data_IF_003495508846
#
_entry.id   IF_003495508846
#
_cell.length_a   1.000
_cell.length_b   1.000
_cell.length_c   1.000
_cell.angle_alpha   90.00
_cell.angle_beta   90.00
_cell.angle_gamma   90.00
#
_symmetry.space_group_name_H-M   'P 1'
#
loop_
_entity.id
_entity.type
_entity.pdbx_description
1 polymer ?
#
# COMPACT_ATOMS: atom_id res chain seq x y z
N UNK A 1 -28.36 -10.58 17.58
CA UNK A 1 -27.13 -10.26 16.87
C UNK A 1 -27.31 -10.12 15.39
N UNK A 2 -27.12 -8.93 14.90
CA UNK A 2 -27.29 -8.74 13.46
C UNK A 2 -26.43 -9.99 13.02
N UNK A 3 -27.33 -10.42 11.89
CA UNK A 3 -26.50 -11.97 11.00
C UNK A 3 -25.59 -11.05 10.07
N UNK A 4 -24.29 -11.14 9.76
CA UNK A 4 -23.47 -10.38 8.90
C UNK A 4 -23.84 -10.62 7.35
N UNK A 5 -23.64 -9.25 6.89
CA UNK A 5 -24.25 -9.38 5.41
C UNK A 5 -23.35 -9.79 4.52
N UNK A 6 -22.17 -9.42 4.66
CA UNK A 6 -20.42 -10.13 4.01
C UNK A 6 -20.78 -11.47 4.15
N UNK A 7 -20.64 -12.25 2.99
CA UNK A 7 -20.31 -13.84 2.39
C UNK A 7 -18.83 -14.12 3.40
N UNK A 8 -18.65 -15.00 3.72
CA UNK A 8 -17.46 -15.04 4.46
C UNK A 8 -17.01 -17.06 3.74
N UNK A 9 -16.20 -16.69 2.90
CA UNK A 9 -15.26 -17.72 2.45
C UNK A 9 -13.97 -17.98 2.82
N UNK A 10 -12.95 -18.89 3.24
CA UNK A 10 -12.15 -19.86 3.44
C UNK A 10 -11.08 -20.44 2.44
N UNK A 11 -11.83 -21.05 1.86
CA UNK A 11 -11.12 -21.63 0.82
C UNK A 11 -11.00 -21.21 -0.47
N UNK A 12 -9.35 -21.58 -0.99
CA UNK A 12 -9.37 -21.11 -2.53
C UNK A 12 -10.43 -21.58 -3.86
N UNK A 13 -10.84 -22.85 -3.42
CA UNK A 13 -12.06 -23.51 -4.13
C UNK A 13 -13.55 -22.89 -3.72
N UNK A 14 -13.68 -22.26 -3.00
CA UNK A 14 -15.11 -21.82 -2.50
C UNK A 14 -14.80 -20.05 -3.45
N UNK A 15 -13.51 -19.47 -3.31
CA UNK A 15 -13.41 -18.28 -3.29
C UNK A 15 -13.93 -18.22 -5.29
N UNK A 16 -12.52 -19.24 -6.15
CA UNK A 16 -12.94 -19.28 -7.47
C UNK A 16 -14.47 -20.19 -7.98
N UNK A 17 -14.89 -20.81 -7.09
CA UNK A 17 -16.67 -21.02 -7.42
C UNK A 17 -17.62 -19.67 -7.90
N UNK A 18 -17.34 -18.79 -6.27
CA UNK A 18 -17.83 -18.09 -6.10
C UNK A 18 -17.88 -16.59 -7.61
N UNK A 19 -16.35 -16.54 -7.65
CA UNK A 19 -16.04 -15.26 -8.92
C UNK A 19 -16.50 -16.01 -10.12
N UNK A 20 -16.05 -17.04 -10.64
CA UNK A 20 -16.66 -17.81 -11.66
C UNK A 20 -18.31 -17.69 -11.79
N UNK A 21 -19.06 -17.80 -10.75
CA UNK A 21 -20.54 -17.85 -10.89
C UNK A 21 -21.00 -16.05 -11.42
N UNK A 22 -19.98 -14.62 -10.69
CA UNK A 22 -20.54 -13.49 -10.99
C UNK A 22 -19.83 -13.82 -12.30
N UNK A 23 -18.46 -13.79 -13.06
CA UNK A 23 -18.43 -13.70 -13.97
C UNK A 23 -19.19 -14.33 -15.50
N UNK A 24 -19.65 -15.57 -14.94
CA UNK A 24 -20.44 -15.96 -15.63
C UNK A 24 -22.07 -15.59 -16.04
N UNK A 25 -22.34 -14.63 -15.12
CA UNK A 25 -23.44 -13.64 -14.82
C UNK A 25 -22.77 -12.53 -15.71
N UNK A 26 -22.10 -12.23 -16.57
CA UNK A 26 -21.26 -10.85 -16.83
C UNK A 26 -20.76 -9.88 -15.94
N UNK A 27 -21.01 -10.13 -14.68
CA UNK A 27 -20.40 -9.45 -13.65
C UNK A 27 -18.96 -9.09 -13.05
N UNK A 28 -18.43 -7.10 -13.53
CA UNK A 28 -17.22 -7.03 -12.66
C UNK A 28 -17.27 -7.30 -11.30
N UNK A 29 -15.66 -7.63 -11.17
CA UNK A 29 -15.29 -8.48 -10.07
C UNK A 29 -14.00 -7.44 -9.51
N UNK A 30 -13.88 -6.79 -8.31
CA UNK A 30 -13.15 -6.06 -7.84
C UNK A 30 -12.72 -6.80 -6.26
N UNK A 31 -10.74 -6.92 -5.95
CA UNK A 31 -10.66 -6.86 -5.21
C UNK A 31 -9.72 -6.22 -4.56
N UNK A 32 -9.80 -6.07 -3.56
CA UNK A 32 -8.87 -5.03 -2.03
C UNK A 32 -8.16 -6.20 -1.30
N UNK A 33 -7.24 -6.39 -1.29
CA UNK A 33 -6.13 -7.17 -0.50
C UNK A 33 -5.69 -6.29 0.93
N UNK A 34 -6.32 -7.08 2.12
CA UNK A 34 -5.38 -6.43 3.16
C UNK A 34 -4.81 -7.64 4.39
N UNK A 35 -4.02 -7.04 4.98
CA UNK A 35 -3.76 -8.18 6.02
C UNK A 35 -5.15 -7.83 7.36
N UNK A 36 -5.92 -7.29 7.02
CA UNK A 36 -7.00 -7.22 8.32
C UNK A 36 -6.69 -5.87 9.04
N UNK A 37 -7.69 -5.89 10.22
CA UNK A 37 -7.12 -4.65 10.91
C UNK A 37 -7.68 -3.64 10.55
N UNK A 38 -8.55 -3.60 9.64
CA UNK A 38 -9.33 -2.76 8.95
C UNK A 38 -9.82 -1.80 9.54
N UNK A 39 -9.16 -0.28 8.99
CA UNK A 39 -9.79 1.25 9.50
C UNK A 39 -10.33 1.84 8.21
N UNK A 40 -10.32 3.43 8.34
CA UNK A 40 -11.18 3.69 7.16
C UNK A 40 -10.61 4.36 5.72
N UNK A 41 -9.04 4.42 6.15
CA UNK A 41 -8.30 4.01 4.90
C UNK A 41 -8.08 2.83 4.27
N UNK A 42 -9.16 1.58 5.13
CA UNK A 42 -8.92 0.64 3.52
C UNK A 42 -10.22 0.80 3.43
N UNK A 43 -11.08 1.21 4.31
CA UNK A 43 -12.87 1.05 4.13
C UNK A 43 -13.23 2.09 2.79
N UNK A 44 -12.20 3.71 2.44
CA UNK A 44 -11.89 4.23 1.49
C UNK A 44 -11.73 3.79 0.17
N UNK A 45 -10.56 2.35 0.22
CA UNK A 45 -10.18 1.34 -0.64
C UNK A 45 -11.86 0.82 -1.49
N UNK A 46 -12.68 0.14 -0.15
CA UNK A 46 -13.25 -0.67 -0.85
C UNK A 46 -14.83 0.13 -1.19
N UNK A 47 -15.05 1.59 -0.84
CA UNK A 47 -15.69 2.62 -1.41
C UNK A 47 -15.46 3.18 -2.76
N UNK A 48 -14.33 3.06 -3.33
CA UNK A 48 -13.43 3.26 -4.58
C UNK A 48 -13.42 2.17 -5.02
N UNK A 49 -13.40 0.77 -4.69
CA UNK A 49 -13.36 -0.06 -6.18
C UNK A 49 -14.94 -0.47 -6.56
N UNK A 50 -15.87 -0.34 -5.94
CA UNK A 50 -17.28 -0.17 -5.89
C UNK A 50 -17.89 0.65 -7.04
N UNK A 51 -16.89 1.60 -7.39
CA UNK A 51 -17.64 2.60 -8.54
C UNK A 51 -16.81 2.21 -9.75
N UNK A 52 -16.59 0.84 -10.07
CA UNK A 52 -15.33 0.39 -10.65
C UNK A 52 -15.95 -1.09 -10.83
N UNK A 53 -16.73 -1.59 -10.38
CA UNK A 53 -17.03 -3.26 -10.07
C UNK A 53 -18.74 -3.36 -9.33
N UNK A 54 -19.24 -4.78 -9.58
CA UNK A 54 -20.48 -5.06 -9.57
C UNK A 54 -20.32 -5.78 -8.14
N UNK A 55 -19.35 -6.61 -7.97
CA UNK A 55 -18.80 -7.13 -6.84
C UNK A 55 -17.79 -7.14 -6.14
N UNK A 56 -17.40 -6.72 -5.01
CA UNK A 56 -16.12 -6.79 -4.27
C UNK A 56 -15.74 -7.86 -3.25
N UNK A 57 -14.23 -8.38 -3.78
CA UNK A 57 -14.05 -9.23 -2.61
C UNK A 57 -12.76 -8.82 -1.74
N UNK A 58 -13.08 -8.44 -0.39
CA UNK A 58 -11.99 -8.15 0.23
C UNK A 58 -10.81 -9.48 0.89
N UNK A 59 -10.12 -9.58 0.93
CA UNK A 59 -9.20 -10.73 1.45
C UNK A 59 -8.32 -10.04 2.90
N UNK A 60 -8.63 -10.82 3.78
CA UNK A 60 -7.89 -10.09 5.06
C UNK A 60 -6.81 -11.94 5.11
N UNK A 61 -5.59 -11.35 5.17
CA UNK A 61 -4.61 -12.72 5.71
C UNK A 61 -3.52 -11.66 5.43
N UNK A 62 -2.61 -11.90 6.93
CA UNK A 62 -1.57 -11.68 7.63
C UNK A 62 -1.09 -12.84 7.14
N UNK A 63 0.32 -11.96 5.70
CA UNK A 63 1.01 -13.09 5.31
C UNK A 63 2.34 -12.68 5.99
N UNK A 64 2.74 -13.99 6.26
CA UNK A 64 3.87 -14.80 7.30
C UNK A 64 5.31 -14.30 6.12
N UNK A 65 5.16 -14.13 5.07
CA UNK A 65 6.74 -14.19 4.35
C UNK A 65 6.90 -12.53 4.07
N UNK A 66 6.28 -12.00 4.10
CA UNK A 66 6.25 -10.60 3.96
C UNK A 66 7.17 -9.91 5.40
N UNK A 67 6.75 -10.43 6.67
CA UNK A 67 7.76 -10.07 7.82
C UNK A 67 9.16 -10.70 7.87
N UNK A 68 9.37 -10.07 8.46
CA UNK A 68 11.14 -10.43 9.00
C UNK A 68 11.57 -11.05 10.05
N UNK A 69 12.16 -11.71 10.36
CA UNK A 69 12.53 -12.20 12.07
C UNK A 69 11.95 -11.30 13.09
N UNK A 70 12.90 -10.15 12.89
CA UNK A 70 12.41 -9.13 14.21
C UNK A 70 11.41 -8.18 13.95
N UNK A 71 10.52 -8.35 12.67
CA UNK A 71 9.22 -7.61 12.35
C UNK A 71 7.89 -8.16 13.46
N UNK A 72 7.06 -7.49 13.46
CA UNK A 72 6.01 -7.30 14.44
C UNK A 72 4.85 -8.22 13.94
N UNK A 73 5.32 -9.34 13.31
CA UNK A 73 4.64 -10.56 12.93
C UNK A 73 2.99 -11.30 14.02
N UNK A 74 3.71 -11.59 14.93
CA UNK A 74 3.16 -11.89 16.21
C UNK A 74 2.15 -10.93 16.93
N UNK A 75 2.54 -9.54 16.79
CA UNK A 75 2.08 -8.67 17.01
C UNK A 75 1.03 -8.20 16.66
N UNK A 76 1.05 -8.34 15.51
CA UNK A 76 -0.21 -7.53 14.34
C UNK A 76 -1.55 -7.19 14.78
N UNK A 77 -1.94 -6.76 14.73
CA UNK A 77 -3.45 -6.73 15.50
C UNK A 77 -4.17 -7.76 14.58
N UNK A 78 -4.89 -8.64 15.14
CA UNK A 78 -6.33 -9.30 14.63
C UNK A 78 -7.29 -9.29 15.43
N UNK A 79 -8.34 -8.77 14.83
CA UNK A 79 -9.76 -9.03 14.83
C UNK A 79 -10.87 -9.39 14.15
N UNK A 80 -10.84 -10.17 13.61
CA UNK A 80 -11.68 -10.84 12.54
C UNK A 80 -12.88 -10.25 13.04
N UNK A 81 -14.00 -10.13 14.11
CA UNK A 81 -15.04 -9.98 14.18
C UNK A 81 -15.62 -8.28 14.36
N UNK A 82 -14.20 -7.70 14.55
CA UNK A 82 -14.28 -5.93 14.10
C UNK A 82 -14.18 -5.54 12.77
N UNK A 83 -13.09 -6.43 11.80
CA UNK A 83 -13.02 -6.34 10.57
C UNK A 83 -14.58 -6.67 9.48
N UNK A 84 -15.06 -7.44 9.92
CA UNK A 84 -16.34 -7.80 9.51
C UNK A 84 -17.13 -6.87 9.55
N UNK A 85 -17.61 -6.29 11.25
CA UNK A 85 -18.78 -5.15 10.78
C UNK A 85 -18.03 -4.07 10.22
N UNK A 86 -16.67 -3.60 10.41
CA UNK A 86 -16.36 -2.49 9.00
C UNK A 86 -16.65 -2.66 7.63
N UNK A 87 -17.01 -4.26 7.33
CA UNK A 87 -17.17 -4.65 6.20
C UNK A 87 -18.32 -4.89 5.57
N UNK A 88 -19.27 -4.91 6.92
CA UNK A 88 -20.81 -4.77 6.48
C UNK A 88 -21.43 -2.80 6.80
N UNK A 89 -20.69 -1.91 7.35
CA UNK A 89 -20.61 -0.81 6.94
C UNK A 89 -20.30 0.06 5.04
N UNK A 90 -19.95 -0.98 4.85
CA UNK A 90 -19.64 -0.58 3.27
C UNK A 90 -19.64 -1.74 2.29
N UNK A 91 -21.14 -2.41 2.58
CA UNK A 91 -21.69 -3.17 1.85
C UNK A 91 -20.88 -4.56 0.56
N UNK A 92 -19.80 -5.15 1.82
CA UNK A 92 -18.75 -5.95 0.92
C UNK A 92 -19.74 -7.16 0.36
N UNK A 93 -19.74 -7.62 -0.56
CA UNK A 93 -20.21 -8.81 -1.02
C UNK A 93 -19.21 -10.08 -0.64
N UNK A 94 -18.17 -10.07 -0.71
CA UNK A 94 -17.48 -11.19 -0.14
C UNK A 94 -16.06 -10.87 0.89
N UNK A 95 -16.13 -11.49 2.07
CA UNK A 95 -14.70 -11.82 2.62
C UNK A 95 -13.80 -12.84 2.60
N UNK A 96 -12.75 -13.22 1.49
CA UNK A 96 -12.08 -14.20 1.90
C UNK A 96 -11.08 -13.87 2.94
N UNK A 97 -11.09 -14.95 3.83
CA UNK A 97 -10.26 -15.14 4.89
C UNK A 97 -9.65 -16.45 5.25
N UNK A 98 -8.57 -16.67 3.93
CA UNK A 98 -8.30 -17.90 4.66
C UNK A 98 -6.87 -18.34 5.04
N UNK A 99 -6.60 -19.15 5.63
CA UNK A 99 -5.78 -19.74 6.75
C UNK A 99 -4.59 -20.25 5.44
N UNK A 100 -3.27 -19.57 6.38
CA UNK A 100 -2.19 -19.97 5.86
C UNK A 100 -2.15 -21.11 5.10
N UNK A 101 -2.22 -22.07 5.36
CA UNK A 101 -1.99 -23.20 4.44
C UNK A 101 -3.21 -23.09 3.07
N UNK A 102 -3.90 -22.34 3.01
CA UNK A 102 -4.76 -22.17 1.76
C UNK A 102 -3.66 -21.85 0.52
N UNK A 103 -3.26 -20.78 1.46
CA UNK A 103 -1.94 -20.23 0.78
C UNK A 103 -0.98 -20.60 0.18
N UNK A 104 -0.24 -20.92 1.55
CA UNK A 104 1.29 -21.70 1.66
C UNK A 104 1.07 -23.32 1.99
N UNK A 105 0.71 -24.14 1.28
CA UNK A 105 0.36 -25.10 1.01
C UNK A 105 1.79 -26.07 2.02
N UNK A 106 2.10 -26.98 2.87
CA UNK A 106 2.96 -28.33 3.06
C UNK A 106 4.10 -28.56 1.43
N UNK A 107 5.29 -27.51 1.80
CA UNK A 107 6.39 -27.77 0.94
C UNK A 107 6.24 -26.45 0.05
N UNK A 108 5.45 -25.20 0.03
CA UNK A 108 5.33 -24.16 -1.07
C UNK A 108 6.95 -23.94 -1.36
N UNK A 109 7.38 -24.03 -2.44
CA UNK A 109 8.94 -23.57 -2.94
C UNK A 109 8.63 -22.29 -3.47
N UNK A 110 7.62 -22.25 -4.29
CA UNK A 110 7.95 -20.82 -5.25
C UNK A 110 8.15 -19.61 -4.43
N UNK A 111 8.54 -18.66 -5.13
CA UNK A 111 8.33 -17.50 -4.80
C UNK A 111 8.98 -16.28 -6.46
N UNK A 112 8.21 -15.59 -6.13
CA UNK A 112 8.21 -14.34 -7.05
C UNK A 112 8.70 -13.32 -6.44
N UNK A 113 9.31 -12.60 -7.86
CA UNK A 113 10.35 -11.36 -7.26
C UNK A 113 10.51 -10.38 -8.44
N UNK A 114 10.33 -8.91 -8.38
CA UNK A 114 10.45 -8.21 -9.23
C UNK A 114 11.84 -7.55 -9.75
N UNK A 115 12.61 -7.20 -10.17
CA UNK A 115 14.01 -6.45 -10.53
C UNK A 115 13.58 -5.07 -10.50
N UNK A 116 15.48 -4.58 -9.86
CA UNK A 116 15.21 -3.01 -9.90
C UNK A 116 14.20 -2.21 -9.11
N UNK A 117 12.50 -2.32 -9.29
CA UNK A 117 11.57 -1.52 -8.38
C UNK A 117 11.74 -1.95 -7.13
N UNK A 118 12.23 -3.07 -6.97
CA UNK A 118 12.05 -3.58 -5.50
C UNK A 118 13.50 -3.07 -4.79
N UNK A 119 14.56 -2.43 -5.21
CA UNK A 119 15.76 -1.75 -5.02
C UNK A 119 15.49 0.03 -4.14
N UNK A 120 16.46 -0.09 -3.08
CA UNK A 120 16.23 1.45 -2.76
C UNK A 120 14.55 1.44 -1.47
N UNK A 121 14.92 2.71 -1.65
CA UNK A 121 13.69 3.09 -0.89
C UNK A 121 12.88 2.01 0.49
N UNK A 122 11.85 1.39 0.63
CA UNK A 122 11.54 0.60 1.31
C UNK A 122 12.37 -0.53 1.70
N UNK A 123 12.59 -0.95 0.42
CA UNK A 123 12.90 -2.36 -0.10
C UNK A 123 14.93 -2.33 0.73
N UNK A 124 15.32 -1.33 0.80
CA UNK A 124 16.48 -1.21 1.54
C UNK A 124 16.79 -1.59 2.38
N UNK A 125 15.91 -0.97 3.22
CA UNK A 125 15.42 -1.45 4.70
C UNK A 125 14.37 -2.64 4.93
N UNK A 126 14.43 -3.48 4.22
CA UNK A 126 13.55 -4.63 4.73
C UNK A 126 13.89 -5.64 3.61
N UNK A 127 14.91 -6.65 3.71
CA UNK A 127 15.46 -7.78 2.38
C UNK A 127 14.41 -8.79 2.50
N UNK A 128 13.86 -9.18 1.66
CA UNK A 128 12.67 -10.40 1.46
C UNK A 128 11.41 -9.62 1.65
N UNK A 129 11.05 -8.61 1.81
CA UNK A 129 10.01 -7.96 1.84
C UNK A 129 9.13 -8.05 0.92
N UNK A 130 9.60 -7.11 -0.49
CA UNK A 130 8.97 -7.42 -1.52
C UNK A 130 8.56 -8.65 -2.03
N UNK A 131 9.15 -9.74 -1.84
CA UNK A 131 9.42 -11.23 -2.75
C UNK A 131 7.97 -11.92 -1.70
N UNK A 132 7.99 -11.68 -0.50
CA UNK A 132 6.87 -11.68 0.42
C UNK A 132 5.61 -10.91 -0.46
N UNK A 133 5.56 -9.89 -0.66
CA UNK A 133 4.24 -9.14 -0.96
C UNK A 133 3.81 -9.86 -2.49
N UNK A 134 4.74 -9.70 -3.17
CA UNK A 134 4.57 -9.95 -4.82
C UNK A 134 4.09 -11.43 -4.75
N UNK A 135 4.90 -12.39 -4.52
CA UNK A 135 4.37 -14.25 -3.82
C UNK A 135 3.39 -13.68 -3.69
N UNK A 136 3.06 -13.31 -2.60
CA UNK A 136 1.11 -13.48 -1.57
C UNK A 136 0.43 -12.92 -2.18
N UNK A 137 0.55 -11.68 -3.49
CA UNK A 137 -0.43 -10.97 -4.08
C UNK A 137 -0.81 -11.56 -5.45
N UNK A 138 0.10 -12.31 -6.13
CA UNK A 138 0.39 -13.42 -7.32
C UNK A 138 -0.77 -14.16 -7.06
N UNK A 139 -0.71 -14.56 -6.10
CA UNK A 139 -1.45 -15.62 -5.97
C UNK A 139 -2.84 -15.39 -5.68
N UNK A 140 -3.08 -14.37 -4.88
CA UNK A 140 -4.26 -13.61 -4.23
C UNK A 140 -4.87 -13.56 -5.58
N UNK A 141 -4.43 -12.79 -6.98
CA UNK A 141 -4.37 -12.50 -8.11
C UNK A 141 -4.88 -14.19 -8.64
N UNK A 142 -4.28 -15.01 -8.85
CA UNK A 142 -4.58 -16.05 -9.42
C UNK A 142 -5.71 -16.92 -8.65
N UNK A 143 -6.04 -16.79 -7.51
CA UNK A 143 -7.40 -17.56 -6.85
C UNK A 143 -8.17 -16.82 -7.15
N UNK A 144 -8.65 -15.64 -7.12
CA UNK A 144 -9.54 -15.13 -7.12
C UNK A 144 -9.91 -14.26 -9.20
N UNK A 145 -8.64 -13.93 -9.53
CA UNK A 145 -8.78 -13.52 -11.29
C UNK A 145 -9.98 -12.30 -11.18
N UNK A 146 -9.67 -11.11 -10.43
CA UNK A 146 -10.78 -10.03 -10.20
C UNK A 146 -10.10 -9.51 -11.84
N UNK A 147 -11.45 -8.48 -12.11
CA UNK A 147 -11.11 -7.52 -13.21
C UNK A 147 -9.98 -6.27 -13.25
N UNK A 148 -10.45 -5.95 -11.33
CA UNK A 148 -9.86 -4.82 -10.94
C UNK A 148 -9.18 -5.48 -9.30
N UNK A 149 -7.90 -4.59 -9.41
CA UNK A 149 -7.44 -5.00 -8.49
C UNK A 149 -6.92 -3.85 -7.00
N UNK A 150 -7.72 -3.15 -6.46
CA UNK A 150 -7.16 -1.30 -5.74
C UNK A 150 -6.27 -1.69 -5.18
N UNK A 151 -4.76 -0.98 -4.55
CA UNK A 151 -4.07 -0.86 -3.69
C UNK A 151 -4.10 0.69 -3.14
N UNK A 152 -3.79 1.14 -1.89
CA UNK A 152 -3.67 2.33 -1.43
C UNK A 152 -1.93 2.86 -1.83
N UNK A 153 -2.57 4.22 -2.01
CA UNK A 153 -1.44 5.02 -3.01
C UNK A 153 -0.32 5.38 -1.77
N UNK A 154 -0.62 4.89 -0.40
CA UNK A 154 -0.01 4.99 0.88
C UNK A 154 1.34 4.47 0.90
N UNK A 155 1.12 3.23 0.36
CA UNK A 155 2.33 2.03 0.11
C UNK A 155 2.69 2.34 -1.41
N UNK A 156 3.03 3.25 -1.81
CA UNK A 156 3.56 3.81 -3.41
C UNK A 156 4.55 2.95 -4.45
N UNK A 157 5.58 2.30 -3.69
CA UNK A 157 6.11 1.36 -3.88
C UNK A 157 5.98 -0.21 -4.50
N UNK A 158 4.68 -0.23 -2.76
CA UNK A 158 4.50 -1.43 -2.98
C UNK A 158 3.22 -1.45 -4.88
N UNK A 159 2.41 -0.58 -4.35
CA UNK A 159 1.74 -0.10 -5.68
C UNK A 159 2.23 0.08 -7.18
N UNK A 160 3.44 0.36 -6.97
CA UNK A 160 3.95 0.54 -8.49
C UNK A 160 4.96 -0.90 -9.10
N UNK A 161 5.26 -1.53 -7.68
CA UNK A 161 6.05 -2.70 -7.93
C UNK A 161 4.76 -3.84 -8.19
N UNK A 162 3.21 -4.24 -7.50
CA UNK A 162 2.47 -5.07 -8.13
C UNK A 162 1.60 -4.76 -9.45
N UNK A 163 1.81 -2.96 -10.10
CA UNK A 163 1.01 -2.93 -11.05
C UNK A 163 2.38 -3.19 -12.28
N UNK A 164 3.42 -3.13 -11.91
CA UNK A 164 4.38 -4.07 -12.97
C UNK A 164 4.64 -5.05 -12.87
N UNK A 165 4.21 -6.20 -11.59
CA UNK A 165 4.31 -7.13 -11.57
C UNK A 165 2.94 -8.20 -12.40
N UNK A 166 1.49 -7.60 -12.07
CA UNK A 166 0.39 -7.97 -13.12
C UNK A 166 0.66 -7.88 -14.97
N UNK A 167 1.58 -6.61 -15.47
CA UNK A 167 1.49 -6.53 -16.48
C UNK A 167 2.71 -7.23 -16.73
N UNK A 168 3.89 -7.73 -15.73
CA UNK A 168 5.08 -8.48 -16.49
C UNK A 168 4.54 -9.93 -16.93
N UNK A 169 3.54 -10.61 -15.99
CA UNK A 169 3.15 -11.62 -16.22
C UNK A 169 1.54 -11.80 -16.68
N UNK A 170 1.47 -11.03 -17.43
CA UNK A 170 0.13 -10.69 -18.20
C UNK A 170 -1.43 -11.50 -17.49
N UNK A 171 -1.04 -10.99 -15.76
CA UNK A 171 -2.00 -11.35 -15.22
C UNK A 171 -3.52 -10.07 -15.39
N UNK A 172 -4.49 -10.84 -15.90
CA UNK A 172 -5.90 -10.00 -16.48
C UNK A 172 -6.31 -9.25 -15.46
N UNK A 173 -6.06 -8.62 -14.57
CA UNK A 173 -6.27 -7.72 -13.60
C UNK A 173 -5.74 -6.55 -13.66
N UNK A 174 -6.91 -5.62 -14.06
CA UNK A 174 -6.31 -4.43 -13.61
C UNK A 174 -5.95 -3.50 -11.97
N UNK A 175 -4.34 -3.28 -12.09
CA UNK A 175 -4.28 -3.10 -11.21
C UNK A 175 -4.39 -1.39 -10.92
N UNK A 176 -5.21 -0.94 -10.16
CA UNK A 176 -5.53 0.69 -9.92
C UNK A 176 -5.10 1.26 -8.20
N UNK A 177 -4.55 2.59 -7.84
CA UNK A 177 -4.06 3.15 -7.06
C UNK A 177 -5.00 3.88 -6.59
N UNK A 178 -5.41 2.99 -4.97
CA UNK A 178 -6.47 3.94 -4.59
C UNK A 178 -5.89 5.39 -3.88
N UNK A 179 -6.60 6.18 -3.70
CA UNK A 179 -6.03 8.01 -3.20
C UNK A 179 -5.52 7.84 -1.91
N UNK A 180 -4.21 8.02 -1.33
CA UNK A 180 -4.10 8.06 0.40
C UNK A 180 -5.26 8.92 0.74
N UNK A 181 -6.05 8.52 2.08
CA UNK A 181 -6.21 8.86 3.16
C UNK A 181 -5.72 9.03 4.07
N UNK A 182 -5.59 10.48 5.09
CA UNK A 182 -5.57 11.14 6.27
C UNK A 182 -6.40 11.26 6.76
N UNK A 183 -5.55 11.13 8.44
CA UNK A 183 -6.52 11.34 9.63
C UNK A 183 -6.78 12.84 9.31
N UNK A 184 -7.73 13.47 10.40
CA UNK A 184 -8.29 15.07 10.36
C UNK A 184 -7.23 15.90 10.65
N UNK A 185 -5.71 15.54 11.23
CA UNK A 185 -4.95 16.74 11.71
C UNK A 185 -3.30 16.25 10.43
N UNK A 186 -4.20 15.45 9.31
CA UNK A 186 -3.44 15.35 8.00
C UNK A 186 -2.43 14.56 7.92
N UNK A 187 -2.16 13.61 9.36
CA UNK A 187 -1.11 12.10 9.04
C UNK A 187 -1.94 11.35 8.19
N UNK A 188 -1.21 10.62 7.00
CA UNK A 188 -1.22 9.22 6.68
C UNK A 188 -1.78 8.23 7.27
N UNK A 189 -3.14 8.25 7.47
CA UNK A 189 -3.53 6.86 7.94
C UNK A 189 -3.09 5.54 7.67
N UNK A 190 -2.81 5.17 9.08
CA UNK A 190 -2.33 3.78 9.23
C UNK A 190 -2.48 3.01 10.46
N UNK A 191 -2.63 1.80 10.41
CA UNK A 191 -3.18 0.87 11.55
C UNK A 191 -1.55 0.88 12.78
N UNK A 192 -0.47 1.23 12.08
CA UNK A 192 0.63 1.20 12.98
C UNK A 192 0.91 2.87 13.93
N UNK A 193 -0.18 4.02 13.63
CA UNK A 193 -0.18 5.30 14.60
C UNK A 193 -0.87 4.81 15.87
N UNK A 194 -1.54 4.01 15.76
CA UNK A 194 -1.98 3.33 17.11
C UNK A 194 -0.18 3.29 18.34
N UNK A 195 0.70 2.74 17.78
CA UNK A 195 2.16 2.91 18.59
C UNK A 195 2.56 4.18 19.03
N UNK A 196 2.06 5.27 18.61
CA UNK A 196 2.20 6.72 18.60
C UNK A 196 2.11 7.27 20.16
N UNK A 197 2.74 7.51 21.16
CA UNK A 197 2.52 8.52 22.21
C UNK A 197 1.49 9.92 21.47
N UNK A 198 0.62 10.47 22.19
CA UNK A 198 0.46 11.95 21.95
C UNK A 198 1.75 12.97 21.32
N UNK A 199 2.82 12.94 22.19
CA UNK A 199 4.21 13.89 21.87
C UNK A 199 4.71 13.15 20.74
N UNK A 200 4.72 11.51 20.24
CA UNK A 200 5.30 11.62 19.21
C UNK A 200 4.17 11.47 17.84
N UNK A 201 2.73 11.56 18.43
CA UNK A 201 1.95 12.26 17.10
C UNK A 201 1.92 13.61 16.48
N UNK A 202 2.20 14.34 17.47
CA UNK A 202 2.53 15.57 16.81
C UNK A 202 4.14 15.34 16.05
N UNK A 203 5.26 15.03 16.58
CA UNK A 203 6.96 14.72 15.27
C UNK A 203 6.25 14.42 14.23
N UNK A 204 4.98 13.10 14.33
CA UNK A 204 4.95 12.44 13.15
C UNK A 204 3.92 13.60 12.25
N UNK A 205 3.45 14.75 12.76
CA UNK A 205 2.76 15.66 11.83
C UNK A 205 3.50 16.61 11.33
N UNK A 206 4.69 16.45 11.56
CA UNK A 206 6.05 17.34 11.27
C UNK A 206 5.84 16.43 9.62
N UNK A 207 6.32 15.31 9.08
CA UNK A 207 5.96 14.23 7.89
C UNK A 207 5.18 15.22 6.47
N UNK A 208 4.13 14.71 7.21
CA UNK A 208 3.39 15.53 5.60
C UNK A 208 3.48 17.59 5.57
N UNK A 209 3.97 17.86 6.65
CA UNK A 209 4.11 19.33 6.75
C UNK A 209 5.58 19.27 6.16
N UNK A 210 6.43 18.54 5.59
CA UNK A 210 7.68 18.49 5.57
C UNK A 210 7.72 18.05 3.93
N UNK A 211 7.05 17.47 3.51
CA UNK A 211 6.75 16.81 2.32
C UNK A 211 5.74 17.91 1.08
N UNK A 212 5.07 18.75 1.92
CA UNK A 212 4.28 19.97 0.85
C UNK A 212 5.48 21.13 1.14
N UNK A 213 6.17 21.33 2.22
CA UNK A 213 7.29 22.43 2.41
C UNK A 213 8.39 22.32 0.86
N UNK A 214 8.73 21.13 0.94
CA UNK A 214 9.77 20.65 0.07
C UNK A 214 9.15 20.88 -1.37
N UNK A 215 7.74 20.31 -1.70
CA UNK A 215 7.33 20.48 -3.52
C UNK A 215 7.46 21.71 -3.40
N UNK A 216 6.58 22.91 -2.30
CA UNK A 216 6.34 23.95 -2.63
C UNK A 216 8.41 25.00 -2.87
N UNK A 217 8.63 24.85 -2.13
CA UNK A 217 10.05 24.80 -2.16
C UNK A 217 10.79 24.97 -3.98
N UNK A 218 10.29 23.43 -4.45
CA UNK A 218 10.79 23.22 -5.74
C UNK A 218 10.17 23.61 -7.11
N UNK A 219 8.59 23.16 -6.53
CA UNK A 219 7.92 24.04 -7.47
C UNK A 219 8.02 25.88 -7.87
N UNK A 220 8.17 26.00 -7.01
CA UNK A 220 8.79 27.85 -6.72
C UNK A 220 10.04 28.01 -7.30
N UNK A 221 10.88 27.19 -7.79
CA UNK A 221 12.00 27.21 -8.18
C UNK A 221 12.93 27.98 -6.70
N UNK A 222 12.58 27.90 -5.36
CA UNK A 222 13.13 28.66 -3.99
C UNK A 222 14.70 27.98 -3.93
N UNK A 223 14.71 26.52 -3.71
CA UNK A 223 15.65 25.47 -3.67
C UNK A 223 15.60 24.44 -5.26
N UNK A 224 16.70 24.54 -5.22
CA UNK A 224 16.94 23.15 -6.34
C UNK A 224 16.49 21.54 -5.20
N UNK A 225 15.89 20.62 -6.24
CA UNK A 225 15.45 19.21 -5.64
C UNK A 225 16.80 18.55 -4.76
N UNK A 226 17.93 18.84 -4.59
CA UNK A 226 18.73 18.14 -3.67
C UNK A 226 18.64 19.20 -2.22
N UNK A 227 18.68 20.38 -2.93
CA UNK A 227 18.48 21.56 -1.53
C UNK A 227 17.24 21.21 -1.18
N UNK A 228 16.08 20.98 -1.34
CA UNK A 228 14.74 20.64 -0.68
C UNK A 228 14.62 19.19 -0.25
N UNK A 229 15.54 18.41 -0.64
CA UNK A 229 15.87 17.13 0.00
C UNK A 229 16.16 17.00 1.57
N UNK A 230 17.77 17.69 1.12
CA UNK A 230 18.50 17.53 2.40
C UNK A 230 17.74 18.67 3.54
N UNK A 231 17.55 19.60 2.61
CA UNK A 231 16.22 20.63 4.31
C UNK A 231 15.15 19.58 4.58
N UNK A 232 14.99 18.75 3.45
CA UNK A 232 13.55 17.92 4.22
C UNK A 232 13.74 17.22 5.20
N UNK A 233 15.18 16.54 4.80
CA UNK A 233 15.80 15.47 6.43
C UNK A 233 15.98 15.74 7.43
N UNK A 234 16.69 17.24 7.15
CA UNK A 234 17.11 18.29 8.36
C UNK A 234 15.89 18.88 9.12
N UNK A 235 14.74 18.96 8.54
CA UNK A 235 13.27 19.31 9.59
C UNK A 235 13.29 18.27 9.85
N UNK A 236 13.02 17.21 9.50
CA UNK A 236 12.38 16.40 10.48
C UNK A 236 13.26 15.88 11.19
N UNK A 237 14.65 15.36 11.12
CA UNK A 237 15.43 15.17 12.38
C UNK A 237 15.41 16.36 13.72
N UNK A 238 15.03 17.38 12.96
CA UNK A 238 15.24 18.58 13.95
C UNK A 238 13.62 18.46 14.98
N UNK A 239 12.77 18.17 13.90
CA UNK A 239 11.54 18.15 14.74
C UNK A 239 11.14 16.81 15.91
N UNK A 240 12.46 16.06 15.85
CA UNK A 240 12.75 15.14 16.78
C UNK A 240 12.21 13.52 16.64
N UNK A 241 11.79 13.32 14.67
CA UNK A 241 12.25 12.31 14.42
C UNK A 241 13.62 11.76 14.56
N UNK A 242 13.89 10.49 14.97
CA UNK A 242 14.77 9.35 15.57
C UNK A 242 15.47 9.35 14.35
N UNK A 243 15.33 8.56 12.84
CA UNK A 243 15.96 8.33 11.83
C UNK A 243 14.95 9.01 10.53
N UNK A 244 15.37 9.53 9.49
CA UNK A 244 15.22 9.37 8.56
C UNK A 244 15.49 8.15 7.53
N UNK A 245 15.22 7.32 7.09
CA UNK A 245 14.99 6.61 6.62
C UNK A 245 15.76 6.73 4.62
N UNK A 246 14.82 7.25 4.35
CA UNK A 246 14.81 8.27 3.18
C UNK A 246 13.81 9.08 2.88
N UNK A 247 14.45 9.80 2.02
CA UNK A 247 13.71 11.25 1.70
C UNK A 247 13.66 11.92 0.48
N UNK A 248 13.08 11.45 -0.37
CA UNK A 248 13.51 11.06 -2.25
C UNK A 248 12.54 11.27 -3.14
N UNK A 249 13.25 12.14 -4.41
CA UNK A 249 11.66 12.33 -5.23
C UNK A 249 12.31 11.08 -6.46
N UNK A 250 11.46 10.46 -7.06
CA UNK A 250 11.18 9.18 -7.69
C UNK A 250 10.18 9.78 -9.05
N UNK A 251 10.59 9.30 -10.00
CA UNK A 251 9.47 9.43 -11.15
C UNK A 251 8.19 8.04 -11.04
N UNK A 252 7.35 8.59 -10.94
CA UNK A 252 5.92 8.07 -10.64
C UNK A 252 5.12 6.72 -11.13
N UNK A 253 6.04 6.39 -12.39
CA UNK A 253 5.73 4.98 -13.61
C UNK A 253 6.75 3.87 -12.98
N UNK A 254 7.82 4.19 -12.43
CA UNK A 254 9.04 3.10 -12.47
C UNK A 254 9.80 3.38 -11.28
N UNK A 255 9.49 3.98 -10.80
CA UNK A 255 10.56 4.51 -9.19
C UNK A 255 11.94 4.70 -9.77
N UNK A 256 12.58 4.83 -11.24
CA UNK A 256 13.52 5.37 -11.35
C UNK A 256 13.93 6.97 -10.67
N UNK A 257 15.30 7.27 -10.30
CA UNK A 257 15.75 8.55 -9.86
C UNK A 257 15.20 9.31 -11.01
N UNK A 258 14.82 10.77 -10.83
CA UNK A 258 15.03 11.92 -11.27
C UNK A 258 16.58 12.20 -11.73
N UNK A 259 16.77 11.81 -12.91
CA UNK A 259 18.18 12.51 -13.83
C UNK A 259 17.92 13.54 -14.98
N UNK A 260 18.34 14.69 -14.94
CA UNK A 260 18.09 15.67 -15.25
C UNK A 260 19.15 15.30 -17.28
N UNK A 261 18.25 14.58 -18.11
CA UNK A 261 18.32 14.41 -19.16
C UNK A 261 17.64 15.08 -20.49
N UNK A 262 17.71 15.87 -20.75
CA UNK A 262 17.03 17.02 -21.94
C UNK A 262 15.89 17.39 -21.79
N UNK A 263 16.09 18.93 -22.07
CA UNK A 263 14.91 19.67 -21.73
C UNK A 263 13.48 19.14 -22.22
N UNK A 264 12.74 18.08 -21.23
CA UNK A 264 11.50 17.95 -21.40
C UNK A 264 10.78 19.22 -21.65
N UNK A 265 9.93 19.24 -22.92
CA UNK A 265 8.71 20.02 -22.97
C UNK A 265 7.30 19.64 -21.98
N UNK A 266 7.41 19.26 -21.27
CA UNK A 266 6.71 18.19 -20.39
C UNK A 266 7.14 18.39 -19.01
N UNK A 267 6.19 18.39 -17.90
CA UNK A 267 6.87 18.36 -16.76
C UNK A 267 6.79 16.20 -16.43
N UNK A 268 7.80 16.13 -15.94
CA UNK A 268 8.04 14.34 -15.26
C UNK A 268 7.37 14.62 -14.16
N UNK A 269 6.48 13.41 -13.94
CA UNK A 269 5.39 13.19 -12.99
C UNK A 269 5.67 12.40 -11.84
N UNK A 270 6.48 12.72 -11.00
CA UNK A 270 7.34 12.10 -9.87
C UNK A 270 6.20 12.05 -8.68
N UNK A 271 7.18 11.49 -7.46
CA UNK A 271 6.47 11.08 -6.03
C UNK A 271 7.67 11.99 -5.02
N UNK A 272 7.95 12.60 -4.05
CA UNK A 272 8.36 12.62 -2.86
C UNK A 272 8.29 11.82 -1.99
N UNK A 273 8.71 10.69 -1.40
CA UNK A 273 8.73 9.75 -0.91
C UNK A 273 9.49 9.78 0.80
N UNK A 274 8.72 9.80 1.84
CA UNK A 274 9.31 9.09 2.72
C UNK A 274 9.62 8.02 3.54
N UNK A 275 10.29 8.12 4.32
CA UNK A 275 10.35 6.91 5.58
C UNK A 275 10.76 7.32 6.71
N UNK A 276 10.19 7.73 7.74
CA UNK A 276 10.90 7.79 8.98
C UNK A 276 10.57 7.54 10.23
N UNK A 277 11.29 7.22 10.79
CA UNK A 277 10.99 6.78 12.58
C UNK A 277 10.55 7.77 13.54
N UNK A 278 9.73 7.59 14.32
CA UNK A 278 9.22 8.65 15.56
C UNK A 278 8.87 7.54 16.35
N UNK A 279 9.94 7.71 17.68
CA UNK A 279 9.90 6.52 18.67
C UNK A 279 10.32 5.35 18.11
N UNK A 280 9.50 4.65 18.02
CA UNK A 280 10.00 2.93 17.62
C UNK A 280 9.20 2.73 16.59
N UNK A 281 8.16 3.72 15.93
CA UNK A 281 7.01 2.98 14.91
C UNK A 281 7.76 3.90 13.64
N UNK A 282 8.14 3.00 12.32
CA UNK A 282 8.44 3.42 11.31
C UNK A 282 7.33 3.75 10.72
N UNK A 283 6.78 4.60 10.03
CA UNK A 283 5.88 5.67 9.45
C UNK A 283 6.47 5.74 7.57
N UNK A 284 6.02 5.69 7.20
CA UNK A 284 5.74 6.15 5.37
C UNK A 284 4.86 7.13 5.31
N UNK A 285 4.88 8.44 4.41
CA UNK A 285 4.38 8.96 3.25
C UNK A 285 4.77 9.54 2.31
N UNK A 286 3.95 9.84 1.38
CA UNK A 286 4.46 10.43 -0.01
C UNK A 286 3.23 11.26 -0.67
N UNK A 287 4.30 11.93 -1.67
CA UNK A 287 2.99 13.11 -2.46
C UNK A 287 3.10 12.91 -3.67
N UNK A 288 2.72 13.39 -4.57
CA UNK A 288 2.86 13.56 -6.09
C UNK A 288 3.52 15.08 -6.51
N UNK A 289 4.46 15.20 -6.90
CA UNK A 289 5.13 16.41 -7.46
C UNK A 289 5.37 16.64 -9.24
N UNK A 290 5.20 17.88 -9.56
CA UNK A 290 5.53 17.92 -11.05
C UNK A 290 6.86 18.39 -11.00
N UNK A 291 7.75 17.87 -11.35
CA UNK A 291 9.51 18.45 -11.81
C UNK A 291 9.35 19.22 -13.26
N UNK A 292 10.28 20.31 -13.42
CA UNK A 292 9.89 20.91 -14.81
C UNK A 292 11.42 20.99 -14.67
N UNK A 293 12.01 21.04 -15.90
CA UNK A 293 13.51 21.88 -15.97
C UNK A 293 13.76 23.11 -16.79
#
# INVERSE_FOLDING_TARGET
MATSSVKIIRTKKDLRAQVREWHMADLKVGMVPTMGALHHGHLSLIREIQKHVDKVVVSIFVNPKQFGPNEDFDKYPRSETADIRKLDEVDTDLLYAPDVSEIYPEGFLTNVSVAKITEGLCAAKRPGHFDGVTTVVTKLLLQCLPDVALFGEKDFQQYTVLKQLANDLDIPTDVMCGKLIRDDDGLATSSRNIYLSPEERKIALEIPKTLKLAIEDIESGKLTMDEALEKGTQNLLDSGCKEVQYFEIRQSDNLDPITTTIAETSPILARILVAAVVGKTRLIDNMPIKIFF
#
